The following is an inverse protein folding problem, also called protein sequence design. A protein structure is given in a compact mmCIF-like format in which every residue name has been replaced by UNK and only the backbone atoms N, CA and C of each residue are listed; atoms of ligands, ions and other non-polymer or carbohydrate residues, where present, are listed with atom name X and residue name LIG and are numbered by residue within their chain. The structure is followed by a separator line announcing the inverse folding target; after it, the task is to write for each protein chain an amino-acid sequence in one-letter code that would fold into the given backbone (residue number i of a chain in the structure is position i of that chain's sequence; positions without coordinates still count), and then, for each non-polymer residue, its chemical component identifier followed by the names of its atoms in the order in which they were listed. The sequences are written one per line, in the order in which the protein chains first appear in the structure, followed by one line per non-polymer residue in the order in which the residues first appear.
data_IF_921783610309
#
_entry.id   IF_921783610309
#
_cell.length_a   1.000
_cell.length_b   1.000
_cell.length_c   1.000
_cell.angle_alpha   90.00
_cell.angle_beta   90.00
_cell.angle_gamma   90.00
#
_symmetry.space_group_name_H-M   'P 1'
#
loop_
_entity.id
_entity.type
_entity.pdbx_description
1 polymer ?
#
# COMPACT_ATOMS: atom_id res chain seq x y z
N UNK A 1 -7.25 -18.10 -14.23
CA UNK A 1 -7.09 -18.86 -13.01
C UNK A 1 -6.17 -17.89 -12.40
N UNK A 2 -6.76 -17.92 -10.83
CA UNK A 2 -6.19 -16.74 -9.69
C UNK A 2 -4.92 -17.56 -9.37
N UNK A 3 -4.00 -15.89 -9.16
CA UNK A 3 -2.77 -16.73 -8.10
C UNK A 3 -3.05 -17.26 -6.99
N UNK A 4 -2.65 -18.23 -6.48
CA UNK A 4 -2.96 -18.94 -4.68
C UNK A 4 -2.23 -18.03 -4.07
N UNK A 5 -0.94 -17.45 -4.90
CA UNK A 5 -0.22 -17.09 -3.61
C UNK A 5 -0.14 -15.56 -3.68
N UNK A 6 -0.47 -15.09 -3.99
CA UNK A 6 -1.16 -13.37 -4.21
C UNK A 6 -1.03 -12.78 -2.66
N UNK A 7 -2.11 -13.50 -1.87
CA UNK A 7 -1.33 -12.80 -0.10
C UNK A 7 -0.02 -12.90 0.18
N UNK A 8 0.13 -14.14 0.47
CA UNK A 8 1.62 -14.38 0.80
C UNK A 8 2.75 -13.70 -0.13
N UNK A 9 2.64 -13.52 -1.33
CA UNK A 9 3.48 -12.68 -2.19
C UNK A 9 3.70 -11.34 -1.59
N UNK A 10 2.69 -10.64 -1.39
CA UNK A 10 2.36 -9.16 -0.73
C UNK A 10 2.66 -8.79 0.57
N UNK A 11 2.38 -10.29 1.63
CA UNK A 11 2.88 -10.22 2.33
C UNK A 11 4.42 -10.35 2.94
N UNK A 12 5.23 -11.07 2.04
CA UNK A 12 6.87 -11.37 1.72
C UNK A 12 7.15 -9.61 1.75
N UNK A 13 6.71 -9.20 0.57
CA UNK A 13 7.35 -8.26 -0.04
C UNK A 13 7.33 -6.70 0.86
N UNK A 14 6.20 -6.79 2.17
CA UNK A 14 5.75 -5.70 2.46
C UNK A 14 6.92 -6.22 3.98
N UNK A 15 6.97 -7.58 4.43
CA UNK A 15 7.86 -7.91 5.66
C UNK A 15 9.68 -7.45 4.95
N UNK A 16 9.61 -8.35 3.77
CA UNK A 16 11.41 -7.65 3.64
C UNK A 16 11.46 -6.36 3.55
N UNK A 17 10.87 -5.50 3.24
CA UNK A 17 11.09 -4.02 2.24
C UNK A 17 11.63 -4.27 0.70
N UNK A 18 10.85 -5.09 0.44
CA UNK A 18 11.00 -5.13 -1.32
C UNK A 18 9.96 -4.48 -2.31
N UNK A 19 10.72 -2.75 -2.19
CA UNK A 19 10.31 -1.87 -2.93
C UNK A 19 9.66 -1.83 -4.02
N UNK A 20 10.90 -2.54 -5.33
CA UNK A 20 11.09 -2.76 -6.81
C UNK A 20 10.26 -4.14 -6.69
N UNK A 21 9.35 -3.98 -7.81
CA UNK A 21 8.89 -5.35 -8.98
C UNK A 21 7.63 -5.52 -8.81
N UNK A 22 6.89 -6.79 -8.74
CA UNK A 22 5.27 -6.48 -8.81
C UNK A 22 5.06 -7.82 -7.80
N UNK A 23 4.59 -7.67 -6.50
CA UNK A 23 4.28 -8.36 -5.31
C UNK A 23 2.35 -8.80 -5.22
N UNK A 24 2.09 -9.40 -5.24
CA UNK A 24 0.78 -9.48 -4.82
C UNK A 24 -0.22 -8.65 -6.25
N UNK A 25 0.05 -9.16 -7.72
CA UNK A 25 -0.43 -8.81 -8.49
C UNK A 25 -0.90 -7.24 -8.20
N UNK A 26 0.10 -6.06 -7.61
CA UNK A 26 0.30 -5.05 -7.84
C UNK A 26 1.80 -4.23 -8.00
N UNK A 27 1.56 -3.53 -8.90
CA UNK A 27 2.93 -2.73 -9.38
C UNK A 27 3.59 -2.01 -8.29
N UNK A 28 4.91 -1.63 -8.40
CA UNK A 28 5.18 -0.97 -7.88
C UNK A 28 4.44 0.48 -7.86
N UNK A 29 3.99 1.12 -8.56
CA UNK A 29 3.17 2.58 -8.81
C UNK A 29 2.26 2.43 -8.36
N UNK A 30 1.27 0.78 -8.34
CA UNK A 30 0.35 1.02 -7.43
C UNK A 30 -0.05 0.76 -5.72
N UNK A 31 1.15 0.29 -5.54
CA UNK A 31 1.49 0.31 -4.24
C UNK A 31 1.92 1.66 -3.91
N UNK A 32 2.67 1.88 -4.34
CA UNK A 32 3.12 3.60 -4.14
C UNK A 32 2.35 4.92 -3.88
N UNK A 33 1.19 4.59 -5.01
CA UNK A 33 -0.04 5.44 -4.91
C UNK A 33 -0.48 5.07 -4.26
N UNK A 34 -0.94 3.66 -3.63
CA UNK A 34 -1.75 3.55 -1.92
C UNK A 34 -1.16 3.95 -0.69
N UNK A 35 0.05 3.96 -1.11
CA UNK A 35 0.78 4.39 0.21
C UNK A 35 0.26 5.99 0.38
N UNK A 36 0.94 7.18 -1.06
CA UNK A 36 0.27 7.92 -0.95
C UNK A 36 -1.16 8.53 -0.36
N UNK A 37 -2.12 7.70 -1.49
CA UNK A 37 -3.42 8.25 -0.73
C UNK A 37 -3.89 7.88 0.47
N UNK A 38 -2.94 6.89 1.28
CA UNK A 38 -3.39 6.44 2.73
C UNK A 38 -2.57 7.51 3.56
N UNK A 39 -1.76 8.61 3.34
CA UNK A 39 -0.94 9.14 3.73
C UNK A 39 -1.79 10.50 3.78
N UNK A 40 -2.01 10.67 2.27
CA UNK A 40 -3.02 11.90 2.49
C UNK A 40 -4.74 12.20 3.35
N UNK A 41 -4.79 10.96 3.42
CA UNK A 41 -6.12 10.67 3.87
C UNK A 41 -5.72 10.53 5.82
N UNK A 42 -4.66 10.34 6.14
CA UNK A 42 -4.32 10.87 7.62
C UNK A 42 -4.04 11.99 7.67
N UNK A 43 -3.16 12.84 6.53
CA UNK A 43 -3.18 14.38 6.66
C UNK A 43 -4.77 15.23 6.90
N UNK A 44 -5.66 14.68 5.77
CA UNK A 44 -6.97 15.07 5.64
C UNK A 44 -7.54 14.91 7.30
N UNK A 45 -7.70 13.98 7.71
CA UNK A 45 -8.39 13.41 9.57
C UNK A 45 -7.53 14.12 10.11
N UNK A 46 -6.38 14.74 10.10
CA UNK A 46 -5.64 15.28 11.34
C UNK A 46 -6.06 16.85 11.34
N UNK A 47 -6.56 17.33 9.54
CA UNK A 47 -7.00 18.62 9.63
C UNK A 47 -8.08 19.20 10.23
N UNK A 48 -9.19 17.69 9.97
CA UNK A 48 -10.74 17.51 9.89
C UNK A 48 -10.93 17.98 11.83
N UNK A 49 -9.46 16.90 12.46
CA UNK A 49 -9.95 17.18 14.18
C UNK A 49 -9.49 18.41 14.37
N UNK A 50 -8.97 18.89 14.05
CA UNK A 50 -8.37 20.73 14.92
C UNK A 50 -9.39 21.81 14.58
N UNK A 51 -10.74 21.35 13.90
CA UNK A 51 -11.61 22.44 13.31
C UNK A 51 -13.32 22.23 14.59
N UNK A 52 -12.89 21.32 14.79
CA UNK A 52 -14.13 21.04 16.36
C UNK A 52 -13.53 21.30 17.78
#
# INVERSE_FOLDING_TARGET
MPCIVRQDCLQWALESGQDSGVWGGLSEDERRAMKRRAARNRARLSENNFEE
#
